data_IF_329195976928
#
_entry.id   IF_329195976928
#
_cell.length_a   1.000
_cell.length_b   1.000
_cell.length_c   1.000
_cell.angle_alpha   90.00
_cell.angle_beta   90.00
_cell.angle_gamma   90.00
#
_symmetry.space_group_name_H-M   'P 1'
#
loop_
_entity.id
_entity.type
_entity.pdbx_description
1 polymer ?
#
# COMPACT_ATOMS: atom_id res chain seq x y z
N UNK A 1 8.16 -7.75 -25.81
CA UNK A 1 7.85 -7.66 -24.75
C UNK A 1 7.59 -9.13 -23.45
N UNK A 2 8.14 -8.71 -22.30
CA UNK A 2 8.48 -9.88 -21.41
C UNK A 2 6.95 -9.94 -20.92
N UNK A 3 6.19 -11.34 -20.85
CA UNK A 3 5.01 -11.22 -20.85
C UNK A 3 4.81 -10.90 -19.03
N UNK A 4 3.46 -10.34 -18.61
CA UNK A 4 3.51 -10.44 -16.98
C UNK A 4 3.93 -12.03 -16.20
N UNK A 5 3.62 -12.97 -16.80
CA UNK A 5 3.88 -14.12 -15.96
C UNK A 5 5.17 -14.20 -15.77
N UNK A 6 6.01 -13.77 -17.18
CA UNK A 6 7.44 -14.12 -17.00
C UNK A 6 8.31 -13.24 -15.87
N UNK A 7 7.44 -11.95 -16.12
CA UNK A 7 8.15 -11.00 -14.65
C UNK A 7 7.62 -12.01 -13.20
N UNK A 8 6.36 -11.93 -13.53
CA UNK A 8 6.15 -12.58 -11.97
C UNK A 8 6.98 -14.09 -12.10
N UNK A 9 7.50 -14.95 -12.34
CA UNK A 9 8.67 -15.86 -12.08
C UNK A 9 9.80 -16.06 -11.87
N UNK A 10 10.34 -14.57 -13.56
CA UNK A 10 11.81 -14.45 -12.73
C UNK A 10 12.15 -13.67 -12.02
N UNK A 11 11.37 -12.57 -11.03
CA UNK A 11 11.92 -11.52 -10.47
C UNK A 11 10.82 -11.70 -9.25
N UNK A 12 10.10 -12.88 -8.81
CA UNK A 12 9.28 -12.69 -7.87
C UNK A 12 10.09 -12.76 -6.45
N UNK A 13 11.10 -13.23 -6.20
CA UNK A 13 11.94 -12.95 -4.88
C UNK A 13 12.42 -11.85 -4.78
N UNK A 14 12.72 -11.29 -5.48
CA UNK A 14 13.70 -10.13 -5.33
C UNK A 14 12.03 -9.07 -5.40
N UNK A 15 10.94 -9.36 -5.85
CA UNK A 15 9.94 -8.30 -5.61
C UNK A 15 8.85 -9.17 -3.90
N UNK A 16 9.57 -10.34 -3.82
CA UNK A 16 9.15 -10.38 -2.27
C UNK A 16 9.92 -9.86 -1.45
N UNK A 17 11.29 -9.68 -1.41
CA UNK A 17 12.28 -8.95 -0.58
C UNK A 17 11.52 -7.41 -0.64
N UNK A 18 11.27 -6.64 -1.53
CA UNK A 18 11.23 -5.51 -1.07
C UNK A 18 9.76 -5.63 -0.32
N UNK A 19 8.89 -6.76 -0.62
CA UNK A 19 7.92 -6.59 -0.03
C UNK A 19 7.94 -6.59 1.67
N UNK A 20 9.08 -7.45 2.04
CA UNK A 20 8.82 -8.08 3.10
C UNK A 20 9.91 -6.48 3.75
N UNK A 21 10.50 -5.92 3.05
CA UNK A 21 11.79 -4.93 3.86
C UNK A 21 10.72 -3.95 3.59
N UNK A 22 10.19 -3.70 3.18
CA UNK A 22 9.27 -2.60 2.92
C UNK A 22 7.94 -2.50 3.88
N UNK A 23 6.95 -3.82 4.29
CA UNK A 23 6.32 -4.04 5.07
C UNK A 23 6.70 -3.96 6.57
N UNK A 24 7.77 -4.52 6.54
CA UNK A 24 8.41 -4.62 8.05
C UNK A 24 8.82 -3.32 8.31
N UNK A 25 9.18 -2.29 8.19
CA UNK A 25 9.37 -0.93 8.28
C UNK A 25 8.24 -0.43 8.70
N UNK A 26 7.00 -0.52 7.57
CA UNK A 26 5.82 -0.22 7.81
C UNK A 26 5.10 -0.41 9.35
N UNK A 27 5.04 -2.13 9.51
CA UNK A 27 4.92 -2.32 10.71
C UNK A 27 5.63 -2.05 11.59
N UNK A 28 6.56 -1.78 12.18
CA UNK A 28 7.68 -1.17 12.54
C UNK A 28 7.11 0.37 13.22
N UNK A 29 6.84 1.24 12.35
CA UNK A 29 6.72 2.61 12.22
C UNK A 29 5.29 2.54 12.71
N UNK A 30 3.86 1.50 12.81
CA UNK A 30 2.63 1.47 12.83
C UNK A 30 2.85 0.90 14.57
N UNK A 31 3.28 0.14 15.14
CA UNK A 31 3.76 -0.96 15.92
C UNK A 31 4.16 0.50 17.25
N UNK A 32 5.08 1.46 16.49
CA UNK A 32 5.56 2.36 17.55
C UNK A 32 4.52 3.61 17.19
N UNK A 33 4.02 4.03 16.31
CA UNK A 33 2.62 5.06 17.12
C UNK A 33 1.68 4.65 17.81
N UNK A 34 1.05 3.20 17.28
CA UNK A 34 0.22 2.98 18.40
C UNK A 34 0.74 2.00 19.58
N UNK A 35 1.62 2.32 20.11
CA UNK A 35 2.70 2.05 21.24
C UNK A 35 1.88 0.57 21.46
N UNK A 36 1.82 -0.48 20.27
CA UNK A 36 1.58 -1.90 20.33
C UNK A 36 2.06 -2.49 20.01
N UNK A 37 2.44 -4.06 20.19
CA UNK A 37 3.12 -5.04 19.51
C UNK A 37 2.03 -5.37 18.18
N UNK A 38 3.16 -5.32 17.18
CA UNK A 38 2.41 -5.78 15.65
C UNK A 38 2.88 -7.12 15.23
N UNK A 39 2.79 -8.52 15.09
CA UNK A 39 3.22 -8.93 14.26
C UNK A 39 2.77 -8.87 12.44
N UNK A 40 3.26 -9.27 11.89
CA UNK A 40 3.34 -8.97 10.20
C UNK A 40 3.14 -10.46 9.82
N UNK A 41 2.32 -10.96 8.81
CA UNK A 41 2.30 -12.49 7.96
C UNK A 41 3.67 -11.63 6.90
N UNK A 42 3.96 -13.33 5.94
CA UNK A 42 4.81 -12.38 5.05
C UNK A 42 4.15 -12.25 3.91
N UNK A 43 4.75 -11.03 3.60
CA UNK A 43 3.71 -10.69 2.40
C UNK A 43 3.88 -11.52 1.22
N UNK A 44 2.00 -11.37 0.66
CA UNK A 44 2.26 -11.67 -0.59
C UNK A 44 2.27 -11.19 -1.85
N UNK A 45 3.32 -11.12 -2.82
CA UNK A 45 3.78 -9.87 -3.84
C UNK A 45 3.14 -10.46 -5.24
N UNK A 46 2.56 -9.96 -5.56
CA UNK A 46 1.49 -9.96 -7.02
C UNK A 46 2.30 -8.60 -7.90
N UNK A 47 2.45 -9.23 -9.49
CA UNK A 47 2.57 -8.15 -10.40
C UNK A 47 0.96 -8.47 -11.08
N UNK A 48 0.17 -7.87 -11.40
CA UNK A 48 -0.86 -7.96 -11.83
C UNK A 48 -1.47 -6.35 -12.37
N UNK A 49 -2.30 -6.63 -13.36
CA UNK A 49 -3.59 -5.46 -13.90
C UNK A 49 -3.88 -5.25 -13.41
N UNK A 50 -4.15 -3.71 -13.19
CA UNK A 50 -4.60 -3.13 -12.49
C UNK A 50 -6.16 -2.96 -12.26
N UNK A 51 -6.73 -3.75 -13.05
CA UNK A 51 -7.93 -3.86 -13.04
C UNK A 51 -8.41 -5.46 -12.41
N UNK A 52 -7.36 -6.35 -12.14
CA UNK A 52 -7.36 -7.29 -11.54
C UNK A 52 -7.19 -6.96 -10.12
N UNK A 53 -6.72 -5.53 -9.38
CA UNK A 53 -6.95 -5.43 -8.20
C UNK A 53 -7.60 -6.23 -7.29
N UNK A 54 -9.08 -5.55 -7.51
CA UNK A 54 -10.47 -5.68 -7.24
C UNK A 54 -10.53 -6.92 -6.73
N UNK A 55 -10.90 -7.73 -7.83
CA UNK A 55 -11.44 -9.23 -7.97
C UNK A 55 -10.04 -9.81 -6.73
N UNK A 56 -8.69 -9.28 -6.38
CA UNK A 56 -7.47 -10.12 -5.81
C UNK A 56 -8.05 -9.85 -4.66
N UNK A 57 -8.59 -8.86 -3.77
CA UNK A 57 -8.70 -8.35 -2.22
C UNK A 57 -9.74 -8.60 -1.75
N UNK A 58 -10.85 -9.34 -3.15
CA UNK A 58 -11.96 -9.76 -2.36
C UNK A 58 -12.78 -8.64 -2.03
N UNK A 59 -12.74 -7.87 -1.97
CA UNK A 59 -13.50 -6.92 -1.22
C UNK A 59 -14.86 -5.92 -2.23
N UNK A 60 -14.83 -6.27 -3.37
CA UNK A 60 -15.48 -5.11 -4.64
C UNK A 60 -16.96 -4.36 -3.64
N UNK A 61 -17.73 -5.24 -3.07
CA UNK A 61 -18.74 -4.73 -2.29
C UNK A 61 -18.50 -4.25 -1.14
N UNK A 62 -17.81 -3.94 -0.93
CA UNK A 62 -17.36 -3.59 0.80
C UNK A 62 -16.75 -2.29 1.15
N UNK A 63 -17.05 -1.30 1.90
CA UNK A 63 -16.59 -0.05 2.13
C UNK A 63 -15.31 -0.42 2.65
N UNK A 64 -14.74 0.55 2.42
CA UNK A 64 -13.25 0.14 2.61
C UNK A 64 -12.44 1.68 2.92
N UNK A 65 -11.12 1.60 3.37
CA UNK A 65 -10.71 2.98 3.98
C UNK A 65 -9.25 3.07 2.92
N UNK A 66 -9.14 3.93 1.68
CA UNK A 66 -8.25 3.80 1.03
C UNK A 66 -7.62 5.16 0.86
N UNK A 67 -6.05 5.12 1.23
CA UNK A 67 -5.17 5.96 1.29
C UNK A 67 -4.35 6.28 0.07
N UNK A 68 -4.35 7.17 -0.79
CA UNK A 68 -3.87 7.55 -1.85
C UNK A 68 -2.64 8.44 -1.65
N UNK A 69 -1.18 8.51 -2.09
CA UNK A 69 -0.53 9.34 -3.04
C UNK A 69 0.20 8.97 -4.02
N UNK A 70 0.77 10.36 -4.48
CA UNK A 70 1.60 10.13 -5.67
C UNK A 70 3.10 9.51 -5.27
N UNK A 71 3.73 9.46 -5.75
CA UNK A 71 5.47 8.98 -5.83
C UNK A 71 5.96 10.21 -6.92
N UNK A 72 7.29 10.69 -6.66
CA UNK A 72 8.11 11.38 -6.89
C UNK A 72 9.55 11.24 -7.00
N UNK A 73 10.20 12.07 -7.66
CA UNK A 73 12.03 12.39 -7.44
C UNK A 73 12.31 11.31 -8.54
N UNK A 74 12.85 10.11 -8.71
CA UNK A 74 13.60 9.81 -9.59
C UNK A 74 12.63 8.45 -10.47
N UNK A 75 11.74 8.31 -9.31
CA UNK A 75 10.35 7.72 -10.44
C UNK A 75 8.99 8.65 -9.57
N UNK A 76 8.75 8.46 -10.96
CA UNK A 76 6.88 9.37 -10.72
C UNK A 76 6.12 7.71 -10.97
N UNK A 77 4.79 7.91 -10.13
CA UNK A 77 3.77 6.91 -10.14
C UNK A 77 2.66 7.28 -8.87
N UNK A 78 2.26 6.35 -8.30
CA UNK A 78 1.19 6.24 -7.06
C UNK A 78 1.34 5.19 -6.30
N UNK A 79 1.26 5.23 -4.57
CA UNK A 79 0.78 4.17 -4.37
C UNK A 79 -0.63 4.36 -3.38
N UNK A 80 -1.05 3.44 -2.75
CA UNK A 80 -2.37 3.01 -2.29
C UNK A 80 -2.14 1.84 -1.43
N UNK A 81 -2.74 2.54 -0.07
CA UNK A 81 -2.35 1.66 1.16
C UNK A 81 -4.51 1.50 1.64
N UNK A 82 -5.19 0.50 1.55
CA UNK A 82 -6.24 -0.28 1.75
C UNK A 82 -6.46 -0.71 2.86
N UNK A 83 -7.69 -0.79 3.75
CA UNK A 83 -7.62 -1.18 4.55
C UNK A 83 -9.26 -1.30 4.87
N UNK A 84 -9.91 -2.64 5.58
CA UNK A 84 -11.46 -2.66 5.93
C UNK A 84 -11.45 -1.50 7.17
N UNK A 85 -12.96 -0.98 7.23
CA UNK A 85 -13.20 -0.38 8.03
C UNK A 85 -12.81 -0.80 9.55
N UNK A 86 -13.33 -2.02 10.08
CA UNK A 86 -13.20 -2.58 11.42
C UNK A 86 -11.35 -1.94 11.55
N UNK A 87 -10.67 -2.92 10.73
CA UNK A 87 -9.36 -2.03 11.07
C UNK A 87 -8.91 -0.80 11.10
N UNK A 88 -9.44 0.19 10.37
CA UNK A 88 -9.26 1.44 10.38
C UNK A 88 -10.00 2.36 11.52
N UNK A 89 -11.51 1.55 11.82
CA UNK A 89 -11.82 2.05 13.20
C UNK A 89 -10.69 1.90 14.74
N UNK A 90 -10.22 0.70 14.89
CA UNK A 90 -9.39 0.43 15.41
C UNK A 90 -8.37 1.25 15.77
N UNK A 91 -7.30 1.55 14.43
CA UNK A 91 -6.31 2.23 14.76
C UNK A 91 -6.73 3.49 15.17
N UNK A 92 -7.85 4.11 14.48
CA UNK A 92 -8.31 5.32 15.04
C UNK A 92 -8.55 5.65 16.42
N UNK A 93 -9.30 4.88 17.10
CA UNK A 93 -9.57 4.85 18.42
C UNK A 93 -8.71 4.26 19.58
N UNK A 94 -7.12 3.65 19.05
CA UNK A 94 -6.05 3.88 19.42
C UNK A 94 -5.35 5.17 19.53
N UNK A 95 -5.60 5.38 18.29
CA UNK A 95 -4.71 7.10 18.20
C UNK A 95 -5.30 8.26 18.98
N UNK A 96 -6.84 8.13 18.71
CA UNK A 96 -7.88 9.03 19.95
C UNK A 96 -7.60 8.56 21.30
N UNK A 97 -7.33 7.55 21.77
CA UNK A 97 -7.59 7.13 23.27
C UNK A 97 -9.03 6.49 23.48
N UNK A 98 -9.77 6.47 22.34
CA UNK A 98 -11.07 5.66 22.62
C UNK A 98 -11.29 4.60 22.59
N UNK A 99 -12.48 4.06 23.49
CA UNK A 99 -12.72 2.05 23.52
C UNK A 99 -12.74 1.43 22.24
N UNK A 100 -12.26 0.31 22.23
CA UNK A 100 -12.27 -0.33 21.30
C UNK A 100 -13.87 -0.35 20.56
N UNK A 101 -14.63 -0.89 20.96
CA UNK A 101 -15.65 -0.84 20.61
C UNK A 101 -16.91 0.77 20.52
N UNK A 102 -15.85 1.50 20.22
CA UNK A 102 -16.50 2.72 19.66
C UNK A 102 -16.53 3.02 18.01
N UNK A 103 -17.77 3.15 17.85
CA UNK A 103 -18.34 2.31 16.20
C UNK A 103 -19.50 4.11 15.75
N UNK A 104 -18.64 5.19 15.65
CA UNK A 104 -19.11 6.07 15.19
C UNK A 104 -18.63 6.57 13.99
N UNK A 105 -19.13 7.07 12.87
CA UNK A 105 -18.96 7.52 11.38
C UNK A 105 -17.53 8.56 12.07
N UNK A 106 -16.67 8.20 10.89
CA UNK A 106 -15.25 8.66 10.80
C UNK A 106 -15.61 10.27 10.83
N UNK A 107 -15.54 11.35 12.15
CA UNK A 107 -15.33 12.56 11.79
C UNK A 107 -13.73 13.27 11.00
N UNK A 108 -13.84 14.61 10.86
CA UNK A 108 -12.44 15.29 10.42
C UNK A 108 -10.96 15.13 10.59
N UNK A 109 -11.32 14.96 12.40
CA UNK A 109 -10.13 14.61 12.93
C UNK A 109 -9.74 12.89 12.83
N UNK A 110 -11.09 12.15 12.60
CA UNK A 110 -10.49 10.93 12.51
C UNK A 110 -9.64 10.32 11.46
N UNK A 111 -10.17 11.21 10.40
CA UNK A 111 -9.58 11.07 8.75
C UNK A 111 -8.24 11.67 8.91
N UNK A 112 -8.02 12.63 9.61
CA UNK A 112 -6.62 13.33 9.77
C UNK A 112 -5.90 12.01 10.43
N UNK A 113 -6.43 11.43 11.52
CA UNK A 113 -5.76 10.70 12.07
C UNK A 113 -5.03 9.44 10.82
N UNK A 114 -5.80 8.83 10.11
CA UNK A 114 -6.20 7.95 9.40
C UNK A 114 -4.78 8.14 7.81
N UNK A 115 -5.36 9.81 7.94
CA UNK A 115 -3.81 10.52 6.78
C UNK A 115 -2.43 10.26 7.28
N UNK A 116 -2.40 10.13 8.72
CA UNK A 116 -1.38 10.37 9.03
C UNK A 116 -0.22 9.15 9.41
N UNK A 117 -1.23 8.62 9.45
CA UNK A 117 -0.85 6.76 9.40
C UNK A 117 -0.60 6.51 8.01
N UNK A 118 -1.38 6.54 7.06
CA UNK A 118 -0.93 6.51 5.62
C UNK A 118 0.28 6.97 5.64
N UNK A 119 0.53 8.36 5.83
CA UNK A 119 1.75 8.80 5.24
C UNK A 119 3.12 8.29 6.01
N UNK A 120 2.93 7.69 7.42
CA UNK A 120 3.85 7.12 7.83
C UNK A 120 4.33 5.92 7.49
N UNK A 121 3.28 4.87 7.15
CA UNK A 121 3.43 3.51 6.37
C UNK A 121 4.09 3.97 5.00
N UNK A 122 3.63 4.70 4.32
CA UNK A 122 3.95 4.84 2.44
C UNK A 122 5.47 5.57 2.82
N UNK A 123 5.67 6.16 3.56
CA UNK A 123 7.16 6.92 3.73
C UNK A 123 8.01 5.55 4.25
N UNK A 124 8.05 4.84 5.60
CA UNK A 124 8.14 3.80 5.97
C UNK A 124 8.53 3.04 4.53
N UNK A 125 7.86 2.66 3.85
CA UNK A 125 7.73 1.64 2.47
C UNK A 125 8.76 2.13 1.57
N UNK A 126 8.35 3.44 0.72
CA UNK A 126 8.82 4.22 0.41
C UNK A 126 10.61 4.23 0.86
N UNK A 127 10.80 4.28 2.19
CA UNK A 127 12.40 4.67 2.43
C UNK A 127 12.60 3.21 2.00
N UNK A 128 12.38 2.31 2.69
CA UNK A 128 12.68 0.92 1.95
C UNK A 128 13.20 0.51 0.85
N UNK A 129 12.55 0.88 -0.13
CA UNK A 129 12.34 0.97 -1.49
C UNK A 129 13.75 1.96 -2.12
N UNK A 130 13.55 3.20 -1.26
CA UNK A 130 15.00 4.05 -1.38
C UNK A 130 16.37 3.09 -1.45
N UNK A 131 16.41 2.17 -0.23
CA UNK A 131 17.30 2.33 0.26
C UNK A 131 17.81 1.05 -0.54
N UNK A 132 17.39 -0.35 -1.20
CA UNK A 132 17.47 -1.03 -1.76
C UNK A 132 17.67 -0.71 -3.38
N UNK A 133 17.02 0.03 -4.45
CA UNK A 133 17.32 0.63 -5.43
C UNK A 133 18.22 1.39 -5.42
N UNK A 134 19.03 2.68 -4.10
CA UNK A 134 19.77 3.66 -4.15
C UNK A 134 18.79 4.62 -5.03
N UNK A 135 17.32 5.01 -5.56
CA UNK A 135 16.82 5.85 -6.08
C UNK A 135 16.17 6.81 -4.90
N UNK A 136 16.15 7.77 -4.96
CA UNK A 136 15.30 8.99 -4.33
C UNK A 136 13.66 8.86 -4.88
N UNK A 137 13.06 8.46 -3.55
CA UNK A 137 11.54 8.35 -3.90
C UNK A 137 11.08 9.44 -2.77
N UNK A 138 10.21 10.31 -3.28
CA UNK A 138 9.24 10.99 -2.35
C UNK A 138 7.69 11.31 -2.44
N UNK A 139 6.97 11.02 -1.44
CA UNK A 139 5.87 10.86 -1.09
C UNK A 139 5.25 12.05 -1.51
N UNK A 140 3.38 12.32 -2.04
CA UNK A 140 3.23 13.34 -2.01
C UNK A 140 2.09 13.34 -0.27
N UNK A 141 1.42 14.67 -0.15
CA UNK A 141 0.53 14.49 0.33
C UNK A 141 -0.80 13.49 0.07
N UNK A 142 -1.13 12.66 1.28
CA UNK A 142 -2.12 11.38 0.88
C UNK A 142 -3.60 12.15 1.15
N UNK A 143 -4.21 11.90 0.05
CA UNK A 143 -5.61 11.83 -0.05
C UNK A 143 -6.48 10.12 0.70
N UNK A 144 -7.18 10.42 1.31
CA UNK A 144 -8.10 9.52 1.89
C UNK A 144 -9.49 9.49 1.65
N UNK A 145 -9.56 8.47 1.22
CA UNK A 145 -11.39 8.34 0.81
C UNK A 145 -12.20 7.06 1.89
N UNK A 146 -12.74 7.08 1.99
CA UNK A 146 -13.88 5.87 2.55
C UNK A 146 -14.81 5.92 1.56
N UNK A 147 -14.81 4.80 1.05
CA UNK A 147 -16.02 4.32 0.08
C UNK A 147 -16.33 2.85 -0.22
N UNK A 148 -17.09 2.51 -0.88
CA UNK A 148 -16.98 1.14 -1.63
C UNK A 148 -15.62 0.75 -2.71
N UNK A 149 -14.99 -0.73 -2.34
CA UNK A 149 -13.47 -0.50 -2.64
C UNK A 149 -13.72 -0.23 -4.24
N UNK A 150 -14.88 -1.46 -4.96
CA UNK A 150 -14.88 -1.12 -6.42
C UNK A 150 -14.89 1.07 -6.83
N UNK A 151 -15.13 1.57 -5.89
CA UNK A 151 -15.30 3.19 -6.30
C UNK A 151 -13.81 3.28 -5.85
N UNK A 152 -13.00 3.38 -4.87
CA UNK A 152 -11.67 3.30 -4.69
C UNK A 152 -10.83 2.91 -5.30
N UNK A 153 -10.90 1.65 -5.85
CA UNK A 153 -9.83 1.06 -6.86
C UNK A 153 -10.32 1.55 -8.46
N UNK A 154 -11.54 2.03 -8.91
CA UNK A 154 -11.62 2.84 -10.13
C UNK A 154 -10.80 3.93 -10.17
N UNK A 155 -10.45 4.42 -9.56
CA UNK A 155 -9.29 5.82 -9.24
C UNK A 155 -7.92 5.59 -9.93
N UNK A 156 -7.47 4.39 -9.46
CA UNK A 156 -6.08 4.31 -10.35
C UNK A 156 -6.30 3.69 -11.92
N UNK A 157 -7.40 2.87 -11.62
CA UNK A 157 -7.77 2.35 -13.08
C UNK A 157 -8.05 3.18 -14.01
N UNK A 158 -8.43 4.30 -13.94
CA UNK A 158 -8.83 5.52 -14.62
C UNK A 158 -7.66 6.07 -15.03
N UNK A 159 -6.44 6.85 -13.58
CA UNK A 159 -5.35 7.71 -13.89
C UNK A 159 -4.42 6.69 -14.76
N UNK A 160 -4.52 5.49 -14.48
CA UNK A 160 -3.51 4.66 -14.72
C UNK A 160 -3.67 3.46 -16.45
N UNK A 161 -4.85 3.31 -16.42
CA UNK A 161 -5.27 2.14 -17.66
C UNK A 161 -4.94 3.22 -19.11
N UNK A 162 -4.33 4.17 -18.95
CA UNK A 162 -3.98 4.99 -20.46
C UNK A 162 -2.27 4.89 -20.18
N UNK A 163 -1.93 4.28 -19.47
CA UNK A 163 -0.17 4.21 -19.79
C UNK A 163 1.07 2.91 -19.27
N UNK A 164 -0.10 2.08 -18.97
CA UNK A 164 0.04 1.00 -19.01
C UNK A 164 -0.23 0.07 -17.68
N UNK A 165 -0.32 -0.87 -18.00
CA UNK A 165 -1.72 -2.21 -16.91
C UNK A 165 -1.18 -2.65 -16.30
N UNK A 166 -0.15 -2.19 -15.25
CA UNK A 166 0.31 -3.27 -14.03
C UNK A 166 0.44 -2.49 -13.14
N UNK A 167 -0.11 -3.17 -12.03
CA UNK A 167 0.18 -2.20 -10.65
C UNK A 167 1.16 -4.01 -9.94
N UNK A 168 2.33 -3.39 -9.30
CA UNK A 168 2.82 -3.89 -7.74
C UNK A 168 2.31 -3.90 -6.67
N UNK A 169 1.27 -5.17 -6.41
CA UNK A 169 0.38 -5.73 -5.10
C UNK A 169 1.45 -6.19 -4.08
N UNK A 170 0.70 -5.41 -2.85
CA UNK A 170 1.39 -6.43 -1.85
C UNK A 170 0.57 -6.62 -0.62
N UNK A 171 0.34 -7.51 -0.62
CA UNK A 171 -0.69 -8.28 0.68
C UNK A 171 0.17 -8.19 1.68
N UNK A 172 -0.87 -7.31 2.96
CA UNK A 172 0.25 -7.84 3.86
C UNK A 172 -1.06 -7.78 5.17
N UNK A 173 -0.69 -8.76 6.06
CA UNK A 173 -1.80 -8.99 6.99
C UNK A 173 -1.14 -8.69 8.18
N UNK A 174 -1.30 -7.56 8.92
CA UNK A 174 -0.66 -7.47 10.34
C UNK A 174 -1.67 -7.71 12.05
N UNK A 175 -1.07 -8.56 12.20
CA UNK A 175 -1.97 -9.68 13.29
C UNK A 175 -1.70 -8.60 14.64
N UNK A 176 -2.31 -7.84 15.35
CA UNK A 176 -2.31 -7.43 16.81
C UNK A 176 -3.51 -8.54 17.20
N UNK A 177 -4.09 -8.32 18.61
CA UNK A 177 -5.11 -8.64 19.20
C UNK A 177 -6.50 -8.42 18.28
N UNK A 178 -6.81 -7.79 17.32
CA UNK A 178 -7.90 -7.45 16.43
C UNK A 178 -7.87 -7.53 15.17
N UNK A 179 -6.38 -7.93 14.40
CA UNK A 179 -6.38 -8.63 13.02
C UNK A 179 -6.56 -7.36 12.38
N UNK A 180 -5.51 -6.42 12.11
CA UNK A 180 -5.53 -5.42 11.26
C UNK A 180 -5.08 -5.81 9.88
N UNK A 181 -6.15 -6.22 9.01
CA UNK A 181 -5.64 -6.01 7.72
C UNK A 181 -5.50 -4.85 6.55
N UNK A 182 -4.51 -5.02 5.41
CA UNK A 182 -4.12 -4.08 4.74
C UNK A 182 -3.26 -4.44 3.71
N UNK A 183 -3.46 -3.40 2.87
CA UNK A 183 -3.22 -4.00 1.24
C UNK A 183 -2.42 -3.34 0.57
N UNK A 184 -0.98 -2.62 0.64
CA UNK A 184 -0.33 -1.96 -0.37
C UNK A 184 -0.17 -2.36 -2.04
N UNK A 185 -0.39 -1.11 -2.91
CA UNK A 185 -0.52 -1.13 -4.18
C UNK A 185 0.31 -0.43 -4.79
N UNK A 186 1.63 -0.70 -5.19
CA UNK A 186 2.74 0.09 -6.04
C UNK A 186 2.22 0.37 -7.21
N UNK A 187 2.17 1.41 -7.88
CA UNK A 187 2.01 1.54 -9.67
C UNK A 187 2.42 2.75 -9.65
N UNK A 188 4.31 1.92 -10.28
CA UNK A 188 5.09 2.85 -10.94
C UNK A 188 4.60 3.22 -12.37
N UNK A 189 4.93 3.82 -12.84
CA UNK A 189 4.81 4.67 -14.39
C UNK A 189 5.79 3.63 -15.24
N UNK A 190 5.75 3.41 -16.39
CA UNK A 190 6.12 2.26 -17.21
C UNK A 190 8.00 2.35 -16.77
N UNK A 191 8.04 3.99 -17.67
CA UNK A 191 9.76 4.05 -17.42
C UNK A 191 10.12 4.05 -15.78
N UNK A 192 9.13 4.25 -14.47
CA UNK A 192 9.70 4.16 -13.59
C UNK A 192 9.85 2.71 -12.98
N UNK A 193 9.17 1.57 -13.35
CA UNK A 193 9.21 0.12 -13.55
C UNK A 193 10.87 -0.33 -14.03
N UNK A 194 10.61 0.22 -15.11
CA UNK A 194 12.14 -0.27 -15.97
C UNK A 194 13.08 0.27 -14.85
N UNK A 195 13.63 1.70 -14.60
CA UNK A 195 14.53 2.11 -13.40
C UNK A 195 14.49 1.61 -12.52
N UNK A 196 13.11 0.99 -11.43
CA UNK A 196 13.20 0.12 -10.41
C UNK A 196 13.68 -1.35 -10.52
N UNK A 197 13.49 -2.22 -11.78
CA UNK A 197 14.11 -3.44 -12.08
C UNK A 197 15.83 -3.40 -11.86
N UNK A 198 16.11 -2.21 -13.13
CA UNK A 198 17.46 -2.02 -13.57
C UNK A 198 18.66 -1.72 -12.14
N UNK A 199 17.57 -1.03 -11.29
CA UNK A 199 18.88 -0.44 -10.02
C UNK A 199 19.03 -1.56 -8.95
N UNK A 200 18.00 -3.07 -9.36
CA UNK A 200 17.82 -3.67 -8.96
C UNK A 200 18.77 -5.02 -9.86
N UNK A 201 19.60 -4.48 -10.87
CA UNK A 201 20.39 -5.74 -11.57
C UNK A 201 19.24 -6.39 -12.54
N UNK A 202 18.07 -5.93 -12.25
CA UNK A 202 16.91 -6.91 -13.30
C UNK A 202 16.42 -6.09 -14.18
N UNK A 203 17.10 -6.37 -15.58
CA UNK A 203 16.47 -5.38 -16.75
C UNK A 203 16.06 -6.12 -17.31
N UNK A 204 14.60 -5.62 -18.05
CA UNK A 204 13.50 -5.95 -18.90
C UNK A 204 14.21 -6.51 -19.79
#
# INVERSE_FOLDING_TARGET
MISLQEVNEKYRDVLAEIGNIGAGNATTAVADMLGLRIDMSVPQVQFLPVEEIGTSIGAEDEVIVGIMLGVGSDIDGSMMFLMDMESAQHIVNRLMMRPDDYMEDFDEMDLSAVKEVGKIIAGSYLSALSGLTGLTITPTVPFVAVDMAAAILSVPAIQFGMFGDNALMIKTEFSDELQINGYFILMPEEESYEKILSSLGLPL
#
